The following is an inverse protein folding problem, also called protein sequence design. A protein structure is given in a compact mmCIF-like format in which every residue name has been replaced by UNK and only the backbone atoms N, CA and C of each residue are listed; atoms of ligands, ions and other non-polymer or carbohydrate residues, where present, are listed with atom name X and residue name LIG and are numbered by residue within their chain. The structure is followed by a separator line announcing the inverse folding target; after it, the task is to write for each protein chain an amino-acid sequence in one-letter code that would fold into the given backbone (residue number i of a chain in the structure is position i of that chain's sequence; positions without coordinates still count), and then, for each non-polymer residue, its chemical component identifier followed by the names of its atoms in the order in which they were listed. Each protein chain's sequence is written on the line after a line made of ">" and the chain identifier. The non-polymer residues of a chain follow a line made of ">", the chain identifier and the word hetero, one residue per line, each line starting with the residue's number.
data_IF_758747482081
#
_entry.id   IF_758747482081
#
_cell.length_a   1.000
_cell.length_b   1.000
_cell.length_c   1.000
_cell.angle_alpha   90.00
_cell.angle_beta   90.00
_cell.angle_gamma   90.00
#
_symmetry.space_group_name_H-M   'P 1'
#
loop_
_entity.id
_entity.type
_entity.pdbx_description
1 polymer ?
#
# COMPACT_ATOMS: atom_id res chain seq x y z
N UNK A 1 39.48 -1.56 -2.83
CA UNK A 1 37.94 -1.97 -2.27
C UNK A 1 36.70 -0.66 -2.61
N UNK A 2 35.73 -0.81 -2.89
CA UNK A 2 34.53 0.27 -2.95
C UNK A 2 33.58 0.09 -2.26
N UNK A 3 33.80 -0.53 -1.44
CA UNK A 3 32.91 -0.62 0.03
C UNK A 3 33.55 -0.91 1.38
N UNK A 4 32.78 -0.23 2.59
CA UNK A 4 33.18 -0.79 3.88
C UNK A 4 32.94 -2.44 4.55
N UNK A 5 33.52 -2.58 5.35
CA UNK A 5 33.85 -3.84 6.11
C UNK A 5 32.42 -4.26 6.33
N UNK A 6 31.43 -5.25 6.99
CA UNK A 6 30.10 -5.98 7.15
C UNK A 6 29.79 -4.61 8.38
N UNK A 7 28.86 -4.29 8.96
CA UNK A 7 28.51 -3.64 9.53
C UNK A 7 27.38 -4.34 10.91
N UNK A 8 26.82 -3.49 11.60
CA UNK A 8 25.21 -4.01 12.22
C UNK A 8 24.31 -4.01 11.57
N UNK A 9 23.77 -2.86 10.22
CA UNK A 9 23.48 -3.41 9.56
C UNK A 9 23.04 -4.67 8.53
N UNK A 10 24.03 -5.56 8.38
CA UNK A 10 24.44 -6.50 7.77
C UNK A 10 23.58 -7.75 8.76
N UNK A 11 23.31 -7.45 9.87
CA UNK A 11 22.86 -8.39 11.06
C UNK A 11 21.05 -8.15 11.25
N UNK A 12 20.57 -7.29 10.62
CA UNK A 12 19.18 -7.10 10.89
C UNK A 12 18.59 -7.36 9.43
N UNK A 13 17.53 -7.92 10.06
CA UNK A 13 16.70 -8.54 8.74
C UNK A 13 15.38 -8.13 9.31
N UNK A 14 14.60 -8.02 7.89
CA UNK A 14 13.05 -7.74 7.82
C UNK A 14 11.75 -9.24 8.38
N UNK A 15 11.01 -8.82 9.38
CA UNK A 15 9.88 -9.43 9.62
C UNK A 15 9.02 -9.87 8.39
N UNK A 16 9.52 -11.82 8.05
CA UNK A 16 8.69 -12.68 7.59
C UNK A 16 7.70 -13.39 8.42
N UNK A 17 8.11 -13.33 9.62
CA UNK A 17 7.01 -14.18 10.20
C UNK A 17 6.85 -13.41 11.70
N UNK A 18 5.95 -14.02 12.73
CA UNK A 18 5.56 -12.86 13.94
C UNK A 18 4.49 -12.55 14.53
N UNK A 19 4.44 -12.53 15.41
CA UNK A 19 2.76 -11.76 15.86
C UNK A 19 2.80 -10.60 15.64
N UNK A 20 2.18 -9.96 15.13
CA UNK A 20 1.96 -8.95 14.50
C UNK A 20 1.77 -7.14 16.07
N UNK A 21 2.45 -6.21 16.43
CA UNK A 21 2.72 -5.25 17.46
C UNK A 21 1.96 -3.82 17.20
N UNK A 22 1.18 -3.40 16.70
CA UNK A 22 0.30 -2.42 15.87
C UNK A 22 -1.03 -2.67 16.79
N UNK A 23 -2.01 -2.34 16.68
CA UNK A 23 -3.37 -2.30 17.44
C UNK A 23 -4.10 -2.09 16.25
N UNK A 24 -5.29 -2.63 16.29
CA UNK A 24 -6.55 -2.56 15.55
C UNK A 24 -7.56 -0.69 16.65
N UNK A 25 -7.86 -0.32 15.22
CA UNK A 25 -8.17 1.30 15.86
C UNK A 25 -9.56 1.47 14.80
N UNK A 26 -9.76 2.49 15.33
CA UNK A 26 -10.96 3.26 13.91
C UNK A 26 -10.61 4.37 13.85
N UNK A 27 -10.76 5.30 12.76
CA UNK A 27 -10.46 6.59 12.86
C UNK A 27 -11.88 7.49 12.03
N UNK A 28 -11.82 8.53 12.08
CA UNK A 28 -13.14 9.52 11.53
C UNK A 28 -13.87 9.27 12.44
N UNK A 29 -14.03 9.14 13.88
CA UNK A 29 -15.34 9.14 14.72
C UNK A 29 -15.80 7.65 15.07
N UNK A 30 -14.82 6.33 14.75
CA UNK A 30 -15.33 5.21 14.52
C UNK A 30 -15.93 4.67 12.94
N UNK A 31 -16.35 5.16 11.94
CA UNK A 31 -16.32 5.24 10.54
C UNK A 31 -15.55 4.22 10.13
N UNK A 32 -14.57 4.23 10.16
CA UNK A 32 -13.26 3.58 9.17
C UNK A 32 -12.32 2.42 10.03
N UNK A 33 -12.63 0.96 9.76
CA UNK A 33 -11.17 0.71 10.48
C UNK A 33 -9.94 0.82 9.89
N UNK A 34 -9.13 0.21 10.91
CA UNK A 34 -8.29 0.28 10.50
C UNK A 34 -6.54 -0.35 11.07
N UNK A 35 -5.34 -0.36 10.95
CA UNK A 35 -4.66 -0.89 11.74
C UNK A 35 -2.90 0.43 11.84
N UNK A 36 -3.26 0.45 13.44
CA UNK A 36 -2.07 1.39 14.14
C UNK A 36 -0.54 0.70 13.97
N UNK A 37 0.49 0.64 13.64
CA UNK A 37 1.95 0.49 13.60
C UNK A 37 2.37 1.80 14.37
N UNK A 38 2.66 1.73 15.46
CA UNK A 38 3.76 2.97 16.10
C UNK A 38 4.92 2.61 15.88
N UNK A 39 5.86 3.61 15.63
CA UNK A 39 7.12 3.25 15.53
C UNK A 39 8.08 3.42 17.02
N UNK A 40 9.23 2.54 17.37
CA UNK A 40 9.83 2.99 19.17
C UNK A 40 10.19 4.50 19.21
N UNK A 41 9.89 4.81 20.39
CA UNK A 41 9.65 6.22 20.69
C UNK A 41 11.62 7.20 19.96
N UNK A 42 12.51 5.83 20.47
CA UNK A 42 13.81 6.35 20.04
C UNK A 42 14.62 6.24 18.77
N UNK A 43 13.40 5.87 17.55
CA UNK A 43 13.53 6.11 16.03
C UNK A 43 12.13 6.76 15.73
N UNK A 44 11.43 7.01 16.26
CA UNK A 44 10.29 7.72 15.59
C UNK A 44 10.66 9.22 15.13
N UNK A 45 10.37 9.47 13.55
CA UNK A 45 9.77 10.43 13.10
C UNK A 45 8.89 11.32 13.28
N UNK A 46 8.66 12.12 14.40
CA UNK A 46 7.53 12.65 14.98
C UNK A 46 6.83 13.63 13.88
N UNK A 47 6.85 13.71 12.59
CA UNK A 47 5.83 14.65 11.63
C UNK A 47 5.99 13.83 10.84
N UNK A 48 6.40 12.65 10.79
CA UNK A 48 6.12 11.24 9.33
C UNK A 48 5.15 9.76 9.56
N UNK A 49 4.38 9.89 8.16
CA UNK A 49 3.61 8.72 8.60
C UNK A 49 3.68 8.39 6.75
N UNK A 50 3.21 6.50 6.90
CA UNK A 50 3.11 6.32 5.88
C UNK A 50 1.72 5.87 6.14
N UNK A 51 1.07 6.32 4.91
CA UNK A 51 -0.59 5.61 4.90
C UNK A 51 -0.71 4.74 3.83
N UNK A 52 -0.81 3.14 4.35
CA UNK A 52 -0.93 1.81 3.52
C UNK A 52 -2.20 1.48 3.66
N UNK A 53 -2.32 1.17 1.67
CA UNK A 53 -3.41 0.44 1.51
C UNK A 53 -3.03 -0.69 0.92
N UNK A 54 -3.93 -1.48 1.64
CA UNK A 54 -3.80 -2.76 1.52
C UNK A 54 -4.39 -3.58 -0.01
N UNK A 55 -3.38 -4.65 -0.29
CA UNK A 55 -4.08 -5.69 -1.46
C UNK A 55 -5.53 -5.82 -1.16
N UNK A 56 -6.06 -6.67 -1.93
CA UNK A 56 -7.68 -7.44 -2.06
C UNK A 56 -8.22 -8.07 -0.50
N UNK A 57 -6.74 -8.61 0.22
CA UNK A 57 -7.33 -9.38 1.49
C UNK A 57 -7.47 -8.45 2.71
N UNK A 58 -7.00 -6.67 2.59
CA UNK A 58 -7.40 -5.94 3.43
C UNK A 58 -6.16 -5.79 4.87
N UNK A 59 -6.60 -5.83 5.77
CA UNK A 59 -6.07 -5.82 6.87
C UNK A 59 -6.11 -6.87 7.64
N UNK A 60 -5.39 -7.92 7.11
CA UNK A 60 -4.79 -9.60 7.42
C UNK A 60 -3.04 -9.45 7.70
N UNK A 61 -2.32 -10.79 8.34
CA UNK A 61 -1.67 -11.03 8.68
C UNK A 61 -0.43 -10.20 8.17
N UNK A 62 0.03 -10.25 7.00
CA UNK A 62 1.26 -10.07 5.88
C UNK A 62 0.97 -8.72 5.85
N UNK A 63 -0.36 -8.03 5.50
CA UNK A 63 -0.22 -6.61 5.68
C UNK A 63 -0.11 -5.75 7.04
N UNK A 64 -0.54 -6.25 8.11
CA UNK A 64 -0.11 -5.86 9.34
C UNK A 64 1.76 -5.68 9.96
N UNK A 65 2.23 -6.85 9.44
CA UNK A 65 3.82 -7.42 9.64
C UNK A 65 4.32 -6.17 8.82
N UNK A 66 3.85 -5.80 7.43
CA UNK A 66 4.63 -4.66 6.72
C UNK A 66 4.40 -3.37 7.37
N UNK A 67 3.34 -3.24 8.01
CA UNK A 67 3.17 -2.16 8.82
C UNK A 67 3.95 -1.76 9.81
N UNK A 68 3.98 -3.22 10.18
CA UNK A 68 4.79 -3.20 12.08
C UNK A 68 6.71 -2.75 11.20
N UNK A 69 6.40 -3.43 9.78
CA UNK A 69 8.33 -3.31 9.35
C UNK A 69 8.42 -1.43 9.38
N UNK A 70 7.45 -0.79 8.57
CA UNK A 70 7.90 0.73 8.70
C UNK A 70 7.86 1.35 9.71
N UNK A 71 6.87 0.94 10.92
CA UNK A 71 7.06 1.44 12.09
C UNK A 71 8.26 1.05 12.61
N UNK A 72 8.65 0.20 12.59
CA UNK A 72 9.94 -0.27 12.67
C UNK A 72 11.32 0.70 12.58
N UNK A 73 11.19 1.00 11.05
CA UNK A 73 12.57 2.12 10.48
C UNK A 73 11.71 3.26 10.47
N UNK A 74 10.81 3.66 11.68
CA UNK A 74 10.43 4.95 12.06
C UNK A 74 9.73 5.77 11.87
N UNK A 75 8.29 5.36 11.29
CA UNK A 75 7.38 5.93 10.71
C UNK A 75 5.80 5.15 11.44
N UNK A 76 5.14 6.33 11.42
CA UNK A 76 3.86 6.18 12.41
C UNK A 76 3.10 5.18 10.61
N UNK A 77 2.81 4.22 10.98
CA UNK A 77 2.05 3.14 9.79
C UNK A 77 0.43 3.29 10.26
N UNK A 78 -0.23 3.75 9.37
CA UNK A 78 -1.90 3.50 9.28
C UNK A 78 -2.27 2.11 8.37
N UNK A 79 -2.40 1.52 8.60
CA UNK A 79 -3.19 0.41 7.48
C UNK A 79 -4.15 0.31 7.17
N UNK A 80 -5.08 1.05 6.07
CA UNK A 80 -6.17 1.10 5.95
C UNK A 80 -7.12 0.00 5.59
N UNK A 81 -8.40 0.02 6.29
CA UNK A 81 -9.18 -0.96 5.64
C UNK A 81 -9.67 -0.07 4.36
N UNK A 82 -9.22 -0.46 3.13
CA UNK A 82 -10.51 0.26 2.10
C UNK A 82 -11.13 -0.42 1.45
N UNK A 83 -11.72 -1.44 2.34
CA UNK A 83 -13.30 -2.23 1.43
C UNK A 83 -14.18 -2.35 2.27
N UNK A 84 -13.81 -1.31 3.59
CA UNK A 84 -15.39 -0.80 4.77
C UNK A 84 -15.79 -2.67 4.97
N UNK A 85 -14.84 -3.23 5.43
CA UNK A 85 -15.24 -4.73 6.31
C UNK A 85 -15.20 -5.31 5.41
N UNK A 86 -14.60 -5.37 3.65
CA UNK A 86 -15.64 -6.78 3.27
C UNK A 86 -13.85 -6.61 2.11
N UNK A 87 -12.60 -7.24 2.71
CA UNK A 87 -11.89 -7.80 2.50
C UNK A 87 -12.06 -8.98 1.46
N UNK A 88 -11.32 -9.57 0.72
CA UNK A 88 -11.68 -11.28 0.35
C UNK A 88 -10.66 -11.95 0.92
N UNK A 89 -11.14 -13.26 1.66
CA UNK A 89 -10.77 -14.64 2.30
C UNK A 89 -9.34 -14.33 1.72
N UNK A 90 -8.32 -14.58 2.80
CA UNK A 90 -7.00 -14.96 2.11
C UNK A 90 -7.32 -16.58 1.17
N UNK A 91 -7.59 -17.48 2.14
CA UNK A 91 -7.92 -18.84 1.48
C UNK A 91 -8.49 -18.79 0.13
N UNK A 92 -9.91 -18.08 -0.22
CA UNK A 92 -10.37 -18.00 -1.04
C UNK A 92 -9.02 -17.40 -2.67
N UNK A 93 -8.68 -16.26 -1.57
CA UNK A 93 -7.56 -15.90 -2.50
C UNK A 93 -6.59 -17.05 -3.68
N UNK A 94 -5.85 -17.52 -2.51
CA UNK A 94 -5.00 -18.28 -2.45
C UNK A 94 -5.38 -19.68 -3.60
N UNK A 95 -7.05 -20.12 -3.54
CA UNK A 95 -7.46 -21.31 -3.88
C UNK A 95 -8.24 -20.88 -5.87
N UNK A 96 -7.72 -19.37 -5.94
CA UNK A 96 -8.30 -19.21 -6.80
C UNK A 96 -10.10 -18.95 -7.14
N UNK A 97 -10.41 -18.52 -6.21
CA UNK A 97 -12.09 -19.08 -5.42
C UNK A 97 -12.85 -17.90 -5.60
N UNK A 98 -12.45 -16.48 -6.13
CA UNK A 98 -12.84 -15.64 -5.99
C UNK A 98 -13.15 -14.95 -7.79
N UNK A 99 -14.40 -14.35 -7.53
CA UNK A 99 -14.83 -13.44 -8.80
C UNK A 99 -13.94 -12.23 -8.03
N UNK A 100 -13.14 -11.69 -8.96
CA UNK A 100 -12.76 -10.22 -8.40
C UNK A 100 -13.10 -9.22 -9.00
N UNK A 101 -13.69 -9.30 -10.17
CA UNK A 101 -14.46 -7.98 -10.70
C UNK A 101 -16.04 -8.35 -10.05
N UNK A 102 -16.43 -9.66 -9.98
CA UNK A 102 -17.81 -9.25 -9.39
C UNK A 102 -17.90 -8.56 -8.18
N UNK A 103 -16.62 -8.97 -7.23
CA UNK A 103 -16.86 -8.55 -5.83
C UNK A 103 -15.93 -6.42 -6.07
N UNK A 104 -15.04 -6.15 -6.80
CA UNK A 104 -14.79 -4.51 -7.18
C UNK A 104 -16.19 -3.93 -7.50
N UNK A 105 -17.16 -4.74 -8.34
CA UNK A 105 -18.13 -4.18 -8.46
C UNK A 105 -19.07 -3.69 -7.61
N UNK A 106 -19.50 -4.99 -6.71
CA UNK A 106 -20.33 -4.73 -5.83
C UNK A 106 -20.46 -5.19 -4.11
N UNK A 107 -19.02 -5.47 -3.88
CA UNK A 107 -18.60 -6.20 -2.87
C UNK A 107 -18.97 -7.64 -2.39
N UNK A 108 -18.95 -7.72 -1.79
CA UNK A 108 -19.52 -10.31 -1.21
C UNK A 108 -20.87 -10.16 -1.30
N UNK A 109 -21.43 -8.41 -0.94
CA UNK A 109 -22.99 -8.97 -0.77
C UNK A 109 -23.68 -8.30 -1.83
N UNK A 110 -22.76 -7.65 -2.73
CA UNK A 110 -23.75 -6.38 -4.08
C UNK A 110 -24.01 -5.51 -3.69
N UNK A 111 -24.10 -4.29 -2.31
CA UNK A 111 -24.38 -3.55 -1.97
C UNK A 111 -23.15 -2.78 -1.12
N UNK A 112 -21.86 -3.05 -1.51
CA UNK A 112 -20.26 -2.62 -1.34
C UNK A 112 -19.34 -2.74 -2.01
N UNK A 113 -19.24 -1.42 -3.50
CA UNK A 113 -18.70 -1.63 -4.46
C UNK A 113 -17.16 -1.02 -3.69
N UNK A 114 -16.40 -1.57 -4.43
CA UNK A 114 -14.60 -1.66 -4.19
C UNK A 114 -14.11 -0.62 -5.28
N UNK A 115 -14.84 0.29 -6.12
CA UNK A 115 -14.15 1.59 -6.86
C UNK A 115 -14.21 2.58 -6.53
N UNK A 116 -13.45 3.59 -7.04
CA UNK A 116 -13.14 4.75 -6.86
C UNK A 116 -14.03 5.54 -6.09
N UNK A 117 -15.51 5.81 -6.69
CA UNK A 117 -16.13 6.75 -5.42
C UNK A 117 -16.30 5.95 -4.02
N UNK A 118 -16.38 4.98 -3.94
CA UNK A 118 -16.67 4.03 -2.57
C UNK A 118 -15.13 4.13 -1.68
N UNK A 119 -14.17 3.76 -2.48
CA UNK A 119 -12.81 3.92 -1.71
C UNK A 119 -12.21 4.88 -1.44
N UNK A 120 -12.39 6.10 -2.25
CA UNK A 120 -11.48 7.82 -2.37
C UNK A 120 -12.07 8.34 -0.94
N UNK A 121 -13.46 8.47 -0.62
CA UNK A 121 -13.99 9.04 0.32
C UNK A 121 -13.40 8.39 1.64
N UNK A 122 -12.75 7.01 1.82
CA UNK A 122 -12.53 6.44 2.67
C UNK A 122 -10.82 6.60 3.06
N UNK A 123 -9.99 6.55 1.96
CA UNK A 123 -8.76 7.22 1.83
C UNK A 123 -8.10 8.70 2.01
N UNK A 124 -8.94 9.68 1.90
CA UNK A 124 -9.21 11.32 1.82
C UNK A 124 -9.87 11.74 3.36
N UNK A 125 -10.64 10.81 4.11
CA UNK A 125 -10.29 10.58 5.53
C UNK A 125 -9.18 10.17 6.28
N UNK A 126 -8.60 9.27 5.88
CA UNK A 126 -7.45 8.41 6.23
C UNK A 126 -6.64 9.70 6.91
N UNK A 127 -6.54 10.38 5.28
CA UNK A 127 -5.60 11.66 5.08
C UNK A 127 -5.54 12.26 6.03
N UNK A 128 -7.28 13.05 6.49
CA UNK A 128 -7.34 13.94 7.15
C UNK A 128 -6.79 13.76 8.36
N UNK A 129 -7.50 12.47 8.95
CA UNK A 129 -7.64 11.98 10.45
C UNK A 129 -5.94 11.70 10.72
N UNK A 130 -5.13 11.31 9.72
CA UNK A 130 -3.56 11.83 9.95
C UNK A 130 -3.09 13.00 9.86
N UNK A 131 -3.55 13.74 9.13
CA UNK A 131 -3.01 15.26 9.51
C UNK A 131 -3.62 16.06 10.51
N UNK A 132 -4.80 15.97 10.92
CA UNK A 132 -5.39 16.16 11.89
C UNK A 132 -5.50 16.10 13.07
N UNK A 133 -5.47 14.64 13.42
CA UNK A 133 -5.79 13.93 14.56
C UNK A 133 -4.19 13.30 14.83
N UNK A 134 -3.32 12.81 14.13
CA UNK A 134 -1.64 12.40 14.65
C UNK A 134 -0.63 13.29 14.21
N UNK A 135 -1.35 14.93 13.78
CA UNK A 135 -0.19 15.88 13.38
C UNK A 135 0.52 15.43 12.14
N UNK A 136 0.42 14.57 11.60
CA UNK A 136 1.48 14.51 10.04
C UNK A 136 1.65 15.51 9.36
N UNK A 137 2.80 15.97 8.87
CA UNK A 137 2.96 17.20 8.30
C UNK A 137 3.88 16.24 6.86
N UNK A 138 4.77 15.36 7.00
CA UNK A 138 4.80 14.54 5.51
C UNK A 138 4.28 13.10 5.91
N UNK A 139 3.75 12.64 4.63
CA UNK A 139 2.87 11.59 4.68
C UNK A 139 3.48 10.89 3.50
N UNK A 140 3.98 9.68 3.70
CA UNK A 140 4.13 9.02 2.24
C UNK A 140 3.20 7.87 2.25
N UNK A 141 2.57 7.55 1.24
CA UNK A 141 1.62 6.47 0.69
C UNK A 141 2.31 5.38 0.02
N UNK A 142 1.69 4.11 0.38
CA UNK A 142 2.36 2.74 -0.19
C UNK A 142 0.82 1.73 -0.56
N UNK A 143 1.03 1.15 -1.52
CA UNK A 143 -0.18 0.01 -1.23
C UNK A 143 0.32 -0.71 -3.12
N UNK A 144 -0.87 -1.69 -3.71
CA UNK A 144 -0.47 -1.93 -4.48
C UNK A 144 -1.91 -1.92 -5.49
N UNK A 145 -2.98 -1.35 -4.77
CA UNK A 145 -4.32 -1.53 -5.44
C UNK A 145 -4.72 0.37 -5.36
N UNK A 146 -5.47 0.57 -6.55
CA UNK A 146 -6.38 1.94 -7.00
C UNK A 146 -6.34 2.68 -5.41
N UNK A 147 -6.87 4.38 -5.14
CA UNK A 147 -7.29 4.73 -4.62
C UNK A 147 -6.36 6.06 -4.70
N UNK A 148 -7.01 6.80 -4.13
CA UNK A 148 -6.87 8.80 -4.00
C UNK A 148 -5.19 9.26 -3.71
N UNK A 149 -4.49 9.15 -4.99
CA UNK A 149 -2.92 9.02 -5.41
C UNK A 149 -2.69 10.70 -4.83
N UNK A 150 -3.14 11.66 -5.46
CA UNK A 150 -2.86 12.99 -5.31
C UNK A 150 -3.14 13.95 -4.02
N UNK A 151 -4.43 14.62 -3.73
CA UNK A 151 -3.95 15.38 -2.86
C UNK A 151 -3.76 14.53 -1.57
N UNK A 152 -2.87 16.17 -0.37
CA UNK A 152 -2.15 14.79 0.67
C UNK A 152 -1.49 14.20 1.04
N UNK A 153 -0.76 13.24 -0.33
CA UNK A 153 0.57 12.83 -0.21
C UNK A 153 1.73 13.17 -0.48
N UNK A 154 2.58 13.07 -0.15
CA UNK A 154 3.97 14.09 0.05
C UNK A 154 4.96 12.69 -1.19
N UNK A 155 4.41 11.72 -1.12
CA UNK A 155 5.58 10.76 -1.87
C UNK A 155 4.56 9.21 -2.06
N UNK A 156 4.90 8.80 -2.89
CA UNK A 156 4.17 7.45 -3.28
C UNK A 156 4.75 6.10 -3.58
N UNK A 157 4.62 5.04 -3.21
CA UNK A 157 5.14 3.65 -3.82
C UNK A 157 4.02 2.82 -4.12
N UNK A 158 4.09 2.48 -4.97
CA UNK A 158 3.35 1.49 -5.77
C UNK A 158 4.20 0.31 -6.12
N UNK A 159 3.38 -0.83 -5.62
CA UNK A 159 3.85 -2.36 -6.16
C UNK A 159 2.81 -3.10 -6.26
N UNK A 160 3.09 -3.34 -8.19
CA UNK A 160 2.28 -3.64 -8.72
C UNK A 160 1.03 -3.15 -9.24
N UNK A 161 0.78 -1.78 -9.49
CA UNK A 161 -0.07 -1.39 -9.83
C UNK A 161 -0.93 -1.98 -10.59
N UNK A 162 -2.97 -1.63 -9.69
CA UNK A 162 -3.70 -2.35 -10.23
C UNK A 162 -4.80 -1.65 -10.53
N UNK A 163 -5.51 -1.37 -11.56
CA UNK A 163 -6.39 -0.39 -11.55
C UNK A 163 -6.55 1.41 -11.78
N UNK A 164 -5.19 1.79 -12.45
CA UNK A 164 -5.01 3.34 -12.67
C UNK A 164 -5.62 3.32 -13.71
N UNK A 165 -6.07 4.57 -13.43
CA UNK A 165 -6.15 5.68 -14.81
C UNK A 165 -5.35 6.47 -15.08
N UNK A 166 -5.15 6.56 -16.29
CA UNK A 166 -3.76 7.56 -17.22
C UNK A 166 -3.91 8.68 -16.36
N UNK A 167 -4.90 9.67 -16.32
CA UNK A 167 -5.41 10.71 -15.51
C UNK A 167 -5.06 10.62 -13.52
N UNK A 168 -5.37 9.71 -13.20
CA UNK A 168 -4.98 9.76 -11.73
C UNK A 168 -3.13 9.56 -11.87
N UNK A 169 -2.69 8.58 -12.52
CA UNK A 169 -1.44 8.74 -12.27
C UNK A 169 -0.93 10.17 -13.00
N UNK A 170 -1.72 10.93 -13.71
CA UNK A 170 -0.81 12.24 -14.15
C UNK A 170 -0.83 13.08 -13.04
N UNK A 171 -2.16 12.89 -12.35
CA UNK A 171 -2.48 13.85 -11.25
C UNK A 171 -1.72 13.85 -9.92
N UNK A 172 -0.72 12.42 -9.57
CA UNK A 172 0.16 12.54 -8.77
C UNK A 172 1.18 14.02 -8.82
N UNK A 173 1.23 14.08 -7.72
CA UNK A 173 1.66 15.44 -7.57
C UNK A 173 3.49 15.68 -6.70
N UNK A 174 3.81 14.35 -6.42
CA UNK A 174 5.04 14.14 -5.28
C UNK A 174 5.69 13.09 -6.41
N UNK A 175 6.79 12.64 -5.57
CA UNK A 175 7.95 11.40 -6.03
C UNK A 175 7.10 10.42 -6.10
N UNK A 176 7.44 9.36 -6.90
CA UNK A 176 6.75 8.04 -6.87
C UNK A 176 7.68 7.31 -7.49
N UNK A 177 7.49 5.78 -6.72
CA UNK A 177 8.36 4.69 -6.98
C UNK A 177 7.57 3.41 -7.06
N UNK A 178 7.85 2.96 -8.19
CA UNK A 178 6.96 1.68 -8.47
C UNK A 178 7.91 0.19 -8.98
N UNK A 179 6.96 -0.45 -8.09
CA UNK A 179 8.01 -1.82 -8.00
C UNK A 179 7.09 -2.83 -8.76
N UNK A 180 7.74 -3.20 -10.96
CA UNK A 180 6.85 -3.70 -11.12
C UNK A 180 7.08 -5.52 -11.40
N UNK A 181 6.97 -6.36 -11.62
CA UNK A 181 6.55 -7.88 -11.63
C UNK A 181 6.80 -8.26 -13.26
N UNK A 182 8.11 -9.14 -13.92
CA UNK A 182 7.90 -9.21 -14.83
C UNK A 182 7.16 -10.04 -15.69
N UNK A 183 6.59 -10.78 -15.16
CA UNK A 183 5.36 -11.90 -15.88
C UNK A 183 4.12 -11.40 -15.26
N UNK A 184 3.71 -10.23 -14.89
CA UNK A 184 2.34 -9.44 -14.58
C UNK A 184 1.79 -9.04 -15.92
N UNK A 185 0.25 -9.83 -15.92
CA UNK A 185 -0.34 -9.88 -17.00
C UNK A 185 -1.80 -8.67 -16.91
N UNK A 186 -1.56 -8.18 -15.59
CA UNK A 186 -2.27 -6.82 -14.81
C UNK A 186 -1.35 -5.65 -15.53
N UNK A 187 -0.22 -5.67 -15.17
CA UNK A 187 0.75 -4.31 -15.70
C UNK A 187 1.95 -4.99 -16.65
N UNK A 188 1.46 -5.17 -17.70
CA UNK A 188 1.90 -5.79 -18.61
C UNK A 188 3.11 -4.59 -19.49
N UNK A 189 4.14 -4.90 -19.69
CA UNK A 189 5.10 -4.37 -20.43
C UNK A 189 4.63 -3.06 -21.06
N UNK A 190 3.83 -3.39 -22.33
CA UNK A 190 2.66 -2.28 -22.63
C UNK A 190 2.14 -0.90 -21.71
N UNK A 191 1.92 -1.42 -20.78
CA UNK A 191 1.22 -0.25 -19.62
C UNK A 191 2.34 0.28 -18.70
N UNK A 192 3.21 -0.34 -18.69
CA UNK A 192 4.37 -0.02 -18.18
C UNK A 192 4.78 0.81 -18.76
N UNK A 193 5.13 1.22 -20.06
CA UNK A 193 5.58 2.15 -20.74
C UNK A 193 4.60 2.97 -20.79
N UNK A 194 3.43 3.07 -21.21
CA UNK A 194 2.71 4.15 -21.13
C UNK A 194 2.44 5.16 -19.53
N UNK A 195 2.99 4.10 -18.22
CA UNK A 195 3.24 4.93 -16.91
C UNK A 195 4.48 5.54 -17.04
N UNK A 196 5.71 5.06 -17.66
CA UNK A 196 6.90 5.94 -18.06
C UNK A 196 6.20 7.46 -18.71
N UNK A 197 6.00 7.09 -20.10
CA UNK A 197 5.87 8.02 -21.08
C UNK A 197 4.83 9.06 -20.09
N UNK A 198 3.86 8.99 -19.38
CA UNK A 198 2.93 10.18 -18.38
C UNK A 198 3.71 10.60 -17.35
N UNK A 199 4.43 9.54 -16.69
CA UNK A 199 5.47 10.05 -15.86
C UNK A 199 6.31 11.16 -16.37
N UNK A 200 6.96 10.92 -17.13
CA UNK A 200 7.79 11.78 -18.04
C UNK A 200 7.69 13.52 -18.08
N UNK A 201 5.96 13.33 -18.68
CA UNK A 201 5.13 13.96 -19.05
C UNK A 201 4.79 14.82 -17.81
N UNK A 202 4.47 14.57 -16.69
CA UNK A 202 4.01 15.18 -15.73
C UNK A 202 5.61 16.21 -14.88
N UNK A 203 6.89 15.67 -15.08
CA UNK A 203 7.94 16.53 -14.92
C UNK A 203 7.88 16.17 -12.86
N UNK A 204 7.74 15.10 -12.60
CA UNK A 204 7.84 14.64 -10.96
C UNK A 204 8.79 13.66 -10.89
N UNK A 205 9.53 13.75 -9.88
CA UNK A 205 10.54 12.53 -9.57
C UNK A 205 10.23 11.19 -10.13
N UNK A 206 10.31 10.55 -10.36
CA UNK A 206 9.84 8.99 -10.69
C UNK A 206 10.71 7.79 -10.50
N UNK A 207 10.72 6.86 -9.87
CA UNK A 207 11.61 5.55 -10.01
C UNK A 207 10.39 4.34 -10.34
N UNK A 208 11.11 3.40 -11.99
CA UNK A 208 10.12 2.05 -12.32
C UNK A 208 11.48 0.94 -11.89
N UNK A 209 11.28 -0.14 -11.30
CA UNK A 209 12.19 -0.91 -11.34
C UNK A 209 11.32 -2.12 -11.28
N UNK A 210 11.71 -3.32 -12.66
CA UNK A 210 11.37 -4.50 -12.81
C UNK A 210 12.26 -5.26 -12.38
N UNK A 211 11.38 -6.57 -11.69
CA UNK A 211 11.70 -7.20 -11.03
C UNK A 211 11.53 -8.62 -11.96
N UNK A 212 12.40 -9.56 -11.96
CA UNK A 212 12.59 -10.53 -13.31
C UNK A 212 11.69 -11.82 -12.01
N UNK A 213 11.18 -12.43 -12.71
CA UNK A 213 10.40 -14.21 -12.55
C UNK A 213 9.75 -14.04 -10.84
N UNK A 214 9.11 -12.89 -11.12
CA UNK A 214 8.15 -12.63 -10.03
C UNK A 214 6.78 -12.14 -10.95
N UNK A 215 5.39 -12.37 -10.20
CA UNK A 215 3.78 -12.01 -10.36
C UNK A 215 3.43 -11.23 -9.90
N UNK A 216 1.94 -10.60 -10.44
CA UNK A 216 1.16 -9.70 -9.79
C UNK A 216 1.41 -10.18 -8.16
N UNK A 217 1.54 -9.43 -7.43
CA UNK A 217 1.40 -9.47 -5.97
C UNK A 217 2.18 -10.24 -5.50
N UNK A 218 3.46 -9.78 -5.73
CA UNK A 218 4.83 -9.73 -5.20
C UNK A 218 5.37 -9.42 -3.93
N UNK A 219 5.10 -8.24 -4.03
CA UNK A 219 5.54 -7.57 -2.80
C UNK A 219 4.78 -7.80 -1.71
N UNK A 220 3.35 -8.29 -1.77
CA UNK A 220 2.63 -8.34 -0.08
C UNK A 220 2.26 -9.91 0.19
N UNK A 221 2.34 -10.73 -1.26
CA UNK A 221 2.02 -12.00 -1.26
C UNK A 221 3.04 -13.06 -0.75
N UNK A 222 2.95 -13.42 0.21
CA UNK A 222 3.78 -14.20 0.89
C UNK A 222 3.54 -15.91 0.72
N UNK A 223 3.86 -16.92 1.10
CA UNK A 223 3.55 -18.36 0.74
C UNK A 223 2.53 -18.49 1.67
N UNK A 224 1.35 -18.39 0.89
CA UNK A 224 -0.22 -18.64 1.55
C UNK A 224 -0.43 -20.11 2.10
N UNK A 225 0.13 -21.11 1.89
CA UNK A 225 0.65 -22.56 1.77
C UNK A 225 0.54 -22.82 3.29
N UNK A 226 1.08 -21.60 3.85
CA UNK A 226 1.75 -21.72 5.73
C UNK A 226 0.82 -20.48 6.39
#
# INVERSE_FOLDING_TARGET
>A
MTSYPPAQYCTVGFRHEGASQGKAIHITSGKHEAYLATPPPDKAEKSSAILFLPDIMGIWQNSRLLADEFASNGYLTLLLDTFNGDPLPVKAVANDEVDIFKWLTGGSTGDNPHNEPAVDPIVLNAIKALREEYGVKKLGAVGILFGHWNDGIDAGHLADPSIMDAGELAAINGPVSIAAAETDHIFPAEKRHETEDILIKNGKQYQLTLYSKVAHGFATRCDLSK
#
